data_IF_885573541179
#
_entry.id   IF_885573541179
#
_cell.length_a   1.000
_cell.length_b   1.000
_cell.length_c   1.000
_cell.angle_alpha   90.00
_cell.angle_beta   90.00
_cell.angle_gamma   90.00
#
_symmetry.space_group_name_H-M   'P 1'
#
loop_
_entity.id
_entity.type
_entity.pdbx_description
1 polymer ?
#
# COMPACT_ATOMS: atom_id res chain seq x y z
N UNK A 1 -3.70 5.63 -9.09
CA UNK A 1 -2.32 5.40 -7.88
C UNK A 1 -1.19 5.91 -8.51
N UNK A 2 -0.83 6.85 -8.05
CA UNK A 2 0.31 7.31 -8.19
C UNK A 2 1.77 6.79 -7.41
N UNK A 3 2.94 6.06 -8.33
CA UNK A 3 4.16 5.46 -7.80
C UNK A 3 4.88 6.34 -7.87
N UNK A 4 5.88 6.58 -7.09
CA UNK A 4 6.78 7.36 -6.61
C UNK A 4 8.23 6.54 -6.29
N UNK A 5 9.33 6.81 -7.12
CA UNK A 5 10.77 6.32 -6.63
C UNK A 5 11.32 7.59 -6.22
N UNK A 6 12.23 7.17 -5.04
CA UNK A 6 12.61 8.36 -4.10
C UNK A 6 14.03 7.74 -4.01
N UNK A 7 14.98 8.62 -3.68
CA UNK A 7 16.64 7.75 -3.81
C UNK A 7 16.90 8.75 -2.87
N UNK A 8 18.19 8.76 -1.38
CA UNK A 8 18.73 9.64 -0.58
C UNK A 8 19.70 10.06 -1.17
N UNK A 9 19.60 11.12 -1.20
CA UNK A 9 21.26 12.26 -1.72
C UNK A 9 22.03 12.27 -0.27
N UNK A 10 23.05 11.56 -0.18
CA UNK A 10 23.99 11.50 0.45
C UNK A 10 25.19 12.13 0.12
N UNK A 11 26.01 13.40 0.66
CA UNK A 11 27.25 13.63 -0.15
C UNK A 11 28.53 12.84 -0.40
N UNK A 12 28.50 11.57 0.88
CA UNK A 12 29.33 10.44 1.12
C UNK A 12 29.23 9.35 0.99
N UNK A 13 29.43 8.79 0.26
CA UNK A 13 29.49 7.17 -0.56
C UNK A 13 28.76 6.07 -0.06
N UNK A 14 27.94 6.25 0.31
CA UNK A 14 27.20 4.91 0.77
C UNK A 14 25.83 4.95 0.06
N UNK A 15 25.66 3.89 -0.72
CA UNK A 15 24.62 3.39 -0.89
C UNK A 15 23.55 3.84 -1.59
N UNK A 16 23.60 4.09 -2.86
CA UNK A 16 22.72 4.57 -4.18
C UNK A 16 21.07 3.89 -3.72
N UNK A 17 20.84 3.59 -2.68
CA UNK A 17 19.40 3.19 -1.45
C UNK A 17 18.29 3.94 -2.49
N UNK A 18 17.45 2.83 -2.82
CA UNK A 18 15.85 3.75 -3.17
C UNK A 18 15.05 3.23 -3.02
N UNK A 19 13.85 3.65 -2.68
CA UNK A 19 12.76 3.10 -2.29
C UNK A 19 11.46 3.31 -3.18
N UNK A 20 10.21 2.71 -2.84
CA UNK A 20 8.74 3.44 -3.74
C UNK A 20 8.32 3.17 -2.84
N UNK A 21 7.59 4.44 -3.44
CA UNK A 21 6.40 4.95 -2.60
C UNK A 21 5.10 4.54 -3.40
N UNK A 22 3.75 4.44 -2.91
CA UNK A 22 2.68 4.26 -3.62
C UNK A 22 1.54 4.97 -2.84
N UNK A 23 1.16 6.56 -3.61
CA UNK A 23 0.07 7.10 -3.08
C UNK A 23 -1.30 6.09 -3.66
N UNK A 24 -2.07 5.70 -2.74
CA UNK A 24 -3.00 5.38 -3.26
C UNK A 24 -3.87 6.11 -3.90
N UNK A 25 -5.55 5.78 -4.32
CA UNK A 25 -6.42 6.44 -4.83
C UNK A 25 -6.66 7.69 -3.91
N UNK A 26 -7.25 7.47 -2.72
CA UNK A 26 -7.65 8.40 -1.56
C UNK A 26 -6.87 9.76 -1.80
N UNK A 27 -5.44 9.10 -1.75
CA UNK A 27 -4.58 10.23 -1.85
C UNK A 27 -4.71 11.29 -2.78
N UNK A 28 -5.02 10.85 -4.10
CA UNK A 28 -5.22 11.25 -5.07
C UNK A 28 -6.43 12.25 -5.24
N UNK A 29 -7.36 11.94 -4.73
CA UNK A 29 -8.96 12.57 -4.88
C UNK A 29 -8.68 13.52 -3.92
N UNK A 30 -7.54 13.37 -2.51
CA UNK A 30 -7.41 14.62 -1.72
C UNK A 30 -5.97 15.65 -2.15
N UNK A 31 -6.03 15.70 -3.55
CA UNK A 31 -4.44 16.48 -3.86
C UNK A 31 -3.78 16.32 -3.11
N UNK A 32 -3.30 15.24 -2.42
CA UNK A 32 -2.07 15.04 -2.14
C UNK A 32 -0.41 14.79 -2.28
N UNK A 33 -0.78 14.36 -3.20
CA UNK A 33 0.62 14.35 -4.02
C UNK A 33 1.42 15.10 -3.95
N UNK A 34 1.56 16.25 -4.25
CA UNK A 34 2.18 17.18 -4.48
C UNK A 34 2.74 17.90 -2.47
N UNK A 35 2.25 17.61 -1.09
CA UNK A 35 2.28 17.74 -0.10
C UNK A 35 3.02 16.43 0.24
N UNK A 36 3.15 15.07 -0.39
CA UNK A 36 3.49 13.68 0.53
C UNK A 36 5.00 14.25 -0.44
N UNK A 37 5.24 14.53 -1.67
CA UNK A 37 6.75 14.76 -2.88
C UNK A 37 7.53 15.60 -1.35
N UNK A 38 6.62 16.65 -1.59
CA UNK A 38 7.54 17.90 -0.70
C UNK A 38 7.77 17.29 0.51
N UNK A 39 7.19 16.41 1.59
CA UNK A 39 7.78 16.04 3.05
C UNK A 39 9.22 15.08 2.40
N UNK A 40 8.98 14.30 1.34
CA UNK A 40 10.23 13.59 1.08
C UNK A 40 11.22 14.46 0.56
N UNK A 41 11.16 15.24 -0.02
CA UNK A 41 12.08 16.39 -0.53
C UNK A 41 12.68 17.02 0.52
N UNK A 42 12.00 17.40 1.55
CA UNK A 42 12.24 18.54 2.84
C UNK A 42 13.20 17.70 3.64
N UNK A 43 13.16 16.18 3.55
CA UNK A 43 13.78 15.45 4.77
C UNK A 43 15.61 14.82 3.46
N UNK A 44 15.69 15.46 2.51
CA UNK A 44 16.52 15.58 1.49
C UNK A 44 16.71 14.35 1.24
N UNK A 45 15.37 13.14 0.52
CA UNK A 45 15.08 12.50 -0.65
C UNK A 45 14.74 13.24 -1.88
N UNK A 46 15.17 12.89 -2.91
CA UNK A 46 15.12 13.29 -4.12
C UNK A 46 14.36 12.04 -5.15
N UNK A 47 13.26 12.78 -5.57
CA UNK A 47 12.41 12.07 -6.48
C UNK A 47 13.39 11.73 -7.69
N UNK A 48 13.18 10.37 -8.20
CA UNK A 48 13.85 10.05 -9.31
C UNK A 48 13.14 9.41 -10.66
N UNK A 49 11.86 8.79 -9.91
CA UNK A 49 10.78 8.65 -10.94
C UNK A 49 9.23 8.94 -10.68
N UNK A 50 8.52 9.08 -11.28
CA UNK A 50 7.05 9.02 -10.83
C UNK A 50 6.30 8.74 -12.24
N UNK A 51 5.27 7.96 -11.82
CA UNK A 51 4.18 7.34 -12.83
C UNK A 51 3.06 6.96 -12.01
N UNK A 52 1.61 7.35 -12.82
CA UNK A 52 0.15 7.59 -12.77
C UNK A 52 -0.16 6.47 -13.16
N UNK A 53 -0.78 5.35 -12.61
CA UNK A 53 -1.06 3.84 -12.74
C UNK A 53 -2.45 3.85 -12.42
N UNK A 54 -3.20 3.18 -13.23
CA UNK A 54 -4.59 2.82 -12.98
C UNK A 54 -4.10 0.95 -13.17
N UNK A 55 -3.95 0.26 -12.06
CA UNK A 55 -3.34 -1.18 -12.22
C UNK A 55 -4.89 -2.04 -12.60
N UNK A 56 -4.77 -3.57 -13.00
CA UNK A 56 -5.29 -3.86 -13.23
C UNK A 56 -5.59 -4.95 -12.21
N UNK A 57 -7.04 -5.19 -12.10
CA UNK A 57 -7.32 -6.70 -10.44
C UNK A 57 -6.16 -7.07 -10.16
N UNK A 58 -5.66 -8.43 -11.23
CA UNK A 58 -4.96 -9.07 -11.31
C UNK A 58 -3.35 -8.23 -10.60
N UNK A 59 -3.09 -7.08 -11.24
CA UNK A 59 -1.62 -6.63 -10.37
C UNK A 59 -1.74 -6.28 -9.22
N UNK A 60 -3.19 -5.97 -8.59
CA UNK A 60 -3.64 -5.33 -7.40
C UNK A 60 -3.36 -7.01 -6.50
N UNK A 61 -3.94 -7.81 -6.84
CA UNK A 61 -3.99 -9.33 -6.41
C UNK A 61 -2.16 -9.66 -6.01
N UNK A 62 -1.61 -9.74 -6.84
CA UNK A 62 0.06 -9.89 -7.20
C UNK A 62 0.71 -9.09 -6.10
N UNK A 63 0.23 -7.72 -6.05
CA UNK A 63 1.01 -7.13 -4.80
C UNK A 63 0.63 -7.32 -3.63
N UNK A 64 -0.42 -7.91 -3.65
CA UNK A 64 -0.77 -7.77 -2.09
C UNK A 64 -0.71 -9.70 -1.21
N UNK A 65 0.00 -10.54 -2.44
CA UNK A 65 -0.33 -11.98 -2.47
C UNK A 65 1.61 -12.17 -2.81
N UNK A 66 2.16 -11.39 -2.79
CA UNK A 66 3.66 -11.59 -3.09
C UNK A 66 3.90 -12.31 -1.94
N UNK A 67 3.88 -12.19 -0.54
CA UNK A 67 3.89 -12.75 0.50
C UNK A 67 3.26 -13.85 0.68
N UNK A 68 3.27 -15.40 0.61
CA UNK A 68 2.34 -17.00 0.56
C UNK A 68 1.77 -16.54 2.05
N UNK A 69 2.47 -15.93 2.50
CA UNK A 69 1.63 -15.82 4.27
C UNK A 69 0.72 -14.77 4.88
N UNK A 70 1.03 -14.30 3.54
CA UNK A 70 -0.11 -12.76 4.01
C UNK A 70 -1.63 -12.64 4.11
N UNK A 71 -2.50 -13.80 3.15
CA UNK A 71 -3.98 -14.12 3.44
C UNK A 71 -3.58 -14.69 5.08
N UNK A 72 -3.00 -15.82 5.61
CA UNK A 72 -3.46 -16.10 6.30
C UNK A 72 -2.99 -14.79 7.51
N UNK A 73 -1.43 -14.70 8.09
CA UNK A 73 -1.38 -13.42 8.71
C UNK A 73 -2.05 -12.39 9.06
N UNK A 74 -3.10 -11.68 7.56
CA UNK A 74 -3.97 -10.76 7.88
C UNK A 74 -5.31 -11.57 8.25
N UNK A 75 -5.65 -12.58 7.67
CA UNK A 75 -6.91 -13.12 8.63
C UNK A 75 -6.88 -13.17 10.17
N UNK A 76 -6.07 -13.96 10.38
CA UNK A 76 -5.40 -14.05 12.14
C UNK A 76 -5.45 -12.56 13.07
N UNK A 77 -4.92 -11.45 12.39
CA UNK A 77 -5.02 -10.21 12.88
C UNK A 77 -5.81 -10.01 12.87
N UNK A 78 -6.90 -9.58 11.91
CA UNK A 78 -8.07 -9.37 11.79
C UNK A 78 -8.88 -9.80 12.57
N UNK A 79 -9.19 -10.92 12.93
CA UNK A 79 -10.07 -12.15 13.89
C UNK A 79 -9.47 -11.39 15.67
N UNK A 80 -8.25 -11.44 15.46
CA UNK A 80 -7.83 -10.83 17.13
C UNK A 80 -7.93 -9.49 17.31
N UNK A 81 -8.15 -8.52 16.01
CA UNK A 81 -8.60 -7.22 16.63
C UNK A 81 -9.67 -6.89 16.78
N UNK A 82 -11.05 -7.81 15.99
CA UNK A 82 -12.22 -7.86 16.54
C UNK A 82 -12.83 -8.65 18.07
N UNK A 83 -12.33 -9.27 17.84
CA UNK A 83 -12.25 -10.18 19.55
C UNK A 83 -11.69 -9.40 20.56
N UNK A 84 -10.55 -8.78 20.17
CA UNK A 84 -9.91 -7.61 21.62
C UNK A 84 -10.70 -6.18 21.53
N UNK A 85 -11.70 -5.56 20.63
CA UNK A 85 -12.52 -4.82 20.94
C UNK A 85 -13.77 -5.39 21.05
N UNK A 86 -14.51 -6.43 21.81
CA UNK A 86 -15.28 -6.97 21.86
C UNK A 86 -16.92 -7.30 20.91
N UNK A 87 -16.21 -7.32 19.77
CA UNK A 87 -17.09 -8.05 18.46
C UNK A 87 -16.65 -9.44 18.07
N UNK A 88 -17.68 -10.18 17.49
CA UNK A 88 -17.87 -11.22 17.32
C UNK A 88 -16.98 -11.12 15.48
N UNK A 89 -15.56 -11.98 15.34
CA UNK A 89 -15.38 -11.30 13.70
C UNK A 89 -16.80 -12.20 12.63
N UNK A 90 -16.60 -11.46 11.45
CA UNK A 90 -17.47 -12.01 10.67
C UNK A 90 -17.02 -13.35 10.19
N UNK A 91 -15.71 -13.99 10.83
CA UNK A 91 -15.54 -15.65 10.34
C UNK A 91 -14.47 -15.84 10.93
N UNK A 92 -14.37 -17.11 11.37
CA UNK A 92 -13.60 -17.46 12.06
C UNK A 92 -12.03 -18.07 11.33
N UNK A 93 -12.44 -18.55 9.83
CA UNK A 93 -11.27 -18.74 9.22
C UNK A 93 -10.67 -17.80 8.50
N UNK A 94 -9.79 -17.40 8.70
CA UNK A 94 -8.56 -16.59 8.11
C UNK A 94 -8.89 -16.32 6.93
N UNK A 95 -8.62 -17.24 6.11
CA UNK A 95 -8.88 -16.95 4.55
C UNK A 95 -10.19 -16.32 3.57
N UNK A 96 -11.30 -16.90 4.57
CA UNK A 96 -12.47 -16.34 3.98
C UNK A 96 -12.40 -14.69 4.48
N UNK A 97 -11.71 -14.42 5.90
CA UNK A 97 -11.77 -12.92 5.79
C UNK A 97 -10.77 -12.48 4.80
N UNK A 98 -9.72 -12.70 4.61
CA UNK A 98 -8.81 -12.39 3.61
C UNK A 98 -9.25 -12.47 2.45
N UNK A 99 -9.88 -13.14 1.57
CA UNK A 99 -10.98 -12.85 0.44
C UNK A 99 -11.60 -11.95 0.61
N UNK A 100 -12.29 -11.65 1.71
CA UNK A 100 -13.19 -10.29 1.44
C UNK A 100 -12.44 -9.13 1.88
N UNK A 101 -11.06 -8.83 2.23
CA UNK A 101 -10.63 -7.79 2.21
C UNK A 101 -9.77 -8.05 0.96
N UNK A 102 -9.13 -8.81 0.18
CA UNK A 102 -8.66 -8.89 -0.97
C UNK A 102 -9.53 -7.91 -1.96
N UNK A 103 -11.08 -8.56 -1.94
CA UNK A 103 -11.95 -8.15 -2.97
C UNK A 103 -11.84 -6.66 -2.78
N UNK A 104 -12.19 -6.55 -1.42
CA UNK A 104 -12.15 -4.84 -1.05
C UNK A 104 -11.28 -4.20 -1.81
N UNK A 105 -9.83 -4.69 -1.71
CA UNK A 105 -8.83 -3.82 -1.94
C UNK A 105 -8.43 -3.61 -3.56
N UNK A 106 -8.76 -4.66 -4.38
CA UNK A 106 -9.18 -4.77 -5.97
C UNK A 106 -10.11 -3.66 -6.28
N UNK A 107 -11.34 -3.67 -5.47
CA UNK A 107 -12.04 -2.69 -5.95
C UNK A 107 -11.95 -0.88 -5.72
N UNK A 108 -11.19 -0.46 -4.51
CA UNK A 108 -10.29 0.31 -4.24
C UNK A 108 -9.27 0.80 -4.83
N UNK A 109 -7.88 -0.16 -5.19
CA UNK A 109 -7.14 0.16 -5.89
C UNK A 109 -7.36 0.33 -7.33
N UNK A 110 -8.41 -0.39 -7.82
CA UNK A 110 -8.82 0.02 -9.17
C UNK A 110 -9.72 1.27 -9.89
N UNK A 111 -9.81 1.64 -8.41
CA UNK A 111 -10.80 3.00 -8.37
C UNK A 111 -10.33 4.21 -9.03
N UNK A 112 -11.16 4.61 -10.25
CA UNK A 112 -10.65 5.97 -10.97
C UNK A 112 -10.35 7.29 -9.67
N UNK A 113 -9.13 8.18 -9.69
CA UNK A 113 -9.27 9.12 -9.01
C UNK A 113 -10.57 10.06 -9.37
#
# INVERSE_FOLDING_TARGET
>A
MCILVIRTITMIHYKKERTLIIIKPDGIQRSLVGEIIGRFERVGLKLVAMKLVLPSEEHVEKHYTLDPNWRRITGEKTIKSYKEKGFPPPSEDPLKITAAILERLKTYMTSSP
#
